data_IF_218075172679
#
_entry.id   IF_218075172679
#
_cell.length_a   1.000
_cell.length_b   1.000
_cell.length_c   1.000
_cell.angle_alpha   90.00
_cell.angle_beta   90.00
_cell.angle_gamma   90.00
#
_symmetry.space_group_name_H-M   'P 1'
#
loop_
_entity.id
_entity.type
_entity.pdbx_description
1 polymer ?
#
# COMPACT_ATOMS: atom_id res chain seq x y z
N UNK A 1 -31.89 -8.08 3.51
CA UNK A 1 -30.40 -7.38 2.28
C UNK A 1 -29.15 -8.48 2.73
N UNK A 2 -28.95 -9.20 1.51
CA UNK A 2 -27.71 -10.07 1.22
C UNK A 2 -26.35 -9.33 1.48
N UNK A 3 -24.94 -10.49 2.12
CA UNK A 3 -24.12 -9.71 2.66
C UNK A 3 -23.26 -9.61 1.36
N UNK A 4 -23.60 -9.25 0.31
CA UNK A 4 -23.20 -8.69 -0.99
C UNK A 4 -23.72 -7.53 -0.99
N UNK A 5 -25.30 -7.26 -0.89
CA UNK A 5 -25.81 -5.74 -0.74
C UNK A 5 -25.23 -4.76 0.28
N UNK A 6 -24.91 -5.46 1.50
CA UNK A 6 -24.94 -4.59 2.82
C UNK A 6 -23.36 -4.57 2.33
N UNK A 7 -22.33 -5.07 1.80
CA UNK A 7 -21.52 -5.03 1.35
C UNK A 7 -20.43 -4.01 0.33
N UNK A 8 -21.51 -3.94 -0.47
CA UNK A 8 -21.88 -2.96 -1.77
C UNK A 8 -21.92 -1.64 -1.32
N UNK A 9 -22.94 -1.64 -0.32
CA UNK A 9 -23.46 -0.38 0.51
C UNK A 9 -22.14 0.19 1.15
N UNK A 10 -21.25 -0.54 2.30
CA UNK A 10 -20.48 0.00 2.88
C UNK A 10 -19.70 0.68 1.93
N UNK A 11 -19.04 -0.30 1.00
CA UNK A 11 -18.16 0.47 -0.28
C UNK A 11 -18.29 1.68 -1.10
N UNK A 12 -19.52 1.29 -1.27
CA UNK A 12 -20.37 3.08 -1.85
C UNK A 12 -20.02 4.32 -0.75
N UNK A 13 -20.42 4.02 0.57
CA UNK A 13 -19.62 4.38 1.96
C UNK A 13 -18.13 5.30 1.37
N UNK A 14 -17.37 4.27 1.29
CA UNK A 14 -16.42 4.44 1.31
C UNK A 14 -15.39 5.21 0.42
N UNK A 15 -16.19 5.62 -0.63
CA UNK A 15 -15.99 6.28 -2.05
C UNK A 15 -15.32 7.71 -1.84
N UNK A 16 -14.19 8.11 -2.27
CA UNK A 16 -13.97 9.13 -2.24
C UNK A 16 -14.97 10.25 -2.52
N UNK A 17 -14.78 11.77 -2.14
CA UNK A 17 -15.69 12.40 -2.30
C UNK A 17 -14.61 13.59 -3.29
N UNK A 18 -15.55 14.08 -4.38
CA UNK A 18 -15.07 15.03 -5.29
C UNK A 18 -13.94 16.24 -4.89
N UNK A 19 -14.68 16.49 -3.98
CA UNK A 19 -13.43 17.68 -2.84
C UNK A 19 -12.03 17.31 -2.57
N UNK A 20 -12.54 16.07 -1.76
CA UNK A 20 -10.91 15.40 -1.57
C UNK A 20 -9.86 14.69 -2.44
N UNK A 21 -10.75 14.48 -3.51
CA UNK A 21 -10.13 13.94 -4.40
C UNK A 21 -9.52 15.26 -5.40
N UNK A 22 -9.62 16.06 -6.06
CA UNK A 22 -9.47 17.41 -5.91
C UNK A 22 -7.88 18.00 -5.43
N UNK A 23 -7.92 18.03 -3.66
CA UNK A 23 -6.99 18.06 -3.28
C UNK A 23 -6.06 17.31 -3.23
N UNK A 24 -6.20 15.94 -2.73
CA UNK A 24 -5.17 15.26 -3.35
C UNK A 24 -4.51 14.99 -4.96
N UNK A 25 -5.28 15.65 -6.14
CA UNK A 25 -4.83 15.70 -7.24
C UNK A 25 -3.90 16.80 -7.26
N UNK A 26 -4.49 18.21 -6.68
CA UNK A 26 -3.54 19.44 -6.66
C UNK A 26 -2.42 19.40 -6.01
N UNK A 27 -2.48 18.40 -4.50
CA UNK A 27 -1.18 18.57 -4.00
C UNK A 27 0.27 17.39 -4.52
N UNK A 28 -0.55 16.42 -5.32
CA UNK A 28 0.11 14.99 -5.92
C UNK A 28 0.97 16.41 -7.22
N UNK A 29 0.15 16.94 -7.97
CA UNK A 29 0.80 17.64 -8.97
C UNK A 29 1.32 18.69 -9.31
N UNK A 30 1.40 19.25 -7.74
CA UNK A 30 2.32 20.55 -7.12
C UNK A 30 3.65 19.73 -6.86
N UNK A 31 4.15 18.80 -5.78
CA UNK A 31 4.72 17.82 -5.52
C UNK A 31 5.54 17.63 -6.66
N UNK A 32 4.88 16.86 -7.15
CA UNK A 32 5.87 16.33 -8.90
C UNK A 32 6.40 17.60 -9.42
N UNK A 33 5.76 18.11 -9.67
CA UNK A 33 6.78 19.46 -10.35
C UNK A 33 6.95 20.34 -9.73
N UNK A 34 7.41 20.51 -8.33
CA UNK A 34 8.57 20.50 -7.77
C UNK A 34 9.50 20.06 -7.38
N UNK A 35 9.03 18.41 -7.62
CA UNK A 35 10.59 17.42 -7.52
C UNK A 35 11.33 17.31 -8.77
N UNK A 36 10.53 17.69 -9.93
CA UNK A 36 10.64 17.50 -11.10
C UNK A 36 12.03 18.73 -11.30
N UNK A 37 11.76 20.17 -10.85
CA UNK A 37 12.15 21.15 -10.92
C UNK A 37 13.69 20.90 -10.28
N UNK A 38 13.81 20.09 -9.00
CA UNK A 38 14.58 20.26 -7.84
C UNK A 38 15.94 19.24 -8.38
N UNK A 39 14.86 17.96 -9.11
CA UNK A 39 16.16 16.57 -9.45
C UNK A 39 16.33 16.35 -10.46
N UNK A 40 15.90 17.23 -11.76
CA UNK A 40 16.25 18.08 -13.19
C UNK A 40 15.12 16.81 -14.04
N UNK A 41 15.46 16.73 -15.35
CA UNK A 41 15.07 15.84 -16.00
C UNK A 41 15.20 13.86 -15.97
N UNK A 42 15.97 13.87 -14.75
CA UNK A 42 16.37 12.15 -15.12
C UNK A 42 15.57 11.30 -14.43
N UNK A 43 15.06 11.74 -13.68
CA UNK A 43 14.04 10.87 -12.10
C UNK A 43 12.62 10.71 -13.30
N UNK A 44 12.04 10.07 -12.68
CA UNK A 44 10.12 9.28 -13.10
C UNK A 44 10.20 9.62 -12.01
N UNK A 45 8.56 9.99 -12.13
CA UNK A 45 7.55 10.38 -11.03
C UNK A 45 6.43 9.65 -11.26
N UNK A 46 5.70 8.78 -10.37
CA UNK A 46 5.08 7.55 -10.29
C UNK A 46 4.12 7.88 -9.04
N UNK A 47 3.14 7.34 -9.55
CA UNK A 47 1.91 7.14 -8.30
C UNK A 47 1.61 5.95 -8.01
N UNK A 48 1.89 5.37 -6.64
CA UNK A 48 1.88 4.17 -6.15
C UNK A 48 0.97 3.95 -5.05
N UNK A 49 1.21 3.32 -4.29
CA UNK A 49 0.10 2.69 -2.99
C UNK A 49 -1.13 2.66 -3.43
N UNK A 50 -2.05 3.01 -2.53
CA UNK A 50 -3.46 2.79 -2.57
C UNK A 50 -4.23 3.89 -3.41
N UNK A 51 -3.74 4.75 -3.89
CA UNK A 51 -3.99 5.91 -5.21
C UNK A 51 -3.78 5.37 -6.30
N UNK A 52 -2.26 4.17 -6.76
CA UNK A 52 -2.47 3.69 -7.88
C UNK A 52 -2.80 2.45 -8.19
N UNK A 53 -3.31 1.71 -7.13
CA UNK A 53 -4.61 0.10 -6.99
C UNK A 53 -5.53 0.41 -6.96
N UNK A 54 -6.26 2.02 -7.08
CA UNK A 54 -7.68 2.09 -6.86
C UNK A 54 -8.00 1.49 -5.96
N UNK A 55 -7.47 1.53 -4.32
CA UNK A 55 -8.08 0.84 -3.35
C UNK A 55 -7.78 1.96 -2.03
N UNK A 56 -7.76 3.09 -2.75
CA UNK A 56 -8.43 4.53 -1.49
C UNK A 56 -9.38 4.05 -0.77
N UNK A 57 -9.54 4.45 0.60
CA UNK A 57 -10.79 4.12 1.60
C UNK A 57 -11.03 5.67 2.07
N UNK A 58 -12.35 6.32 1.92
CA UNK A 58 -12.13 7.95 3.01
C UNK A 58 -12.00 7.62 4.43
N UNK A 59 -12.37 6.86 5.26
CA UNK A 59 -11.63 6.70 6.31
C UNK A 59 -10.52 6.48 6.62
N UNK A 60 -9.47 6.03 5.90
CA UNK A 60 -8.11 5.79 5.84
C UNK A 60 -7.46 6.54 4.47
N UNK A 61 -6.62 7.18 4.31
CA UNK A 61 -5.81 7.31 2.77
C UNK A 61 -4.64 8.04 3.27
N UNK A 62 -3.55 7.94 2.31
CA UNK A 62 -2.56 8.17 2.01
C UNK A 62 -1.56 8.78 0.61
N UNK A 63 -1.10 9.14 0.22
CA UNK A 63 -0.48 9.52 -1.31
C UNK A 63 1.13 9.18 -1.51
N UNK A 64 1.31 7.87 -2.18
CA UNK A 64 2.92 7.32 -2.27
C UNK A 64 3.37 7.86 -3.54
N UNK A 65 4.23 8.64 -3.76
CA UNK A 65 4.70 9.25 -4.82
C UNK A 65 6.48 8.83 -4.62
N UNK A 66 6.21 7.16 -6.13
CA UNK A 66 7.87 7.47 -6.37
C UNK A 66 8.50 7.85 -7.40
N UNK A 67 9.64 7.57 -6.88
CA UNK A 67 10.79 8.68 -7.37
C UNK A 67 11.84 8.24 -7.96
N UNK A 68 11.87 7.39 -9.50
CA UNK A 68 12.61 6.54 -9.89
C UNK A 68 13.51 7.11 -10.98
N UNK A 69 15.10 7.13 -10.09
CA UNK A 69 16.25 7.74 -11.18
C UNK A 69 16.67 6.34 -11.86
N UNK A 70 17.30 7.12 -13.15
CA UNK A 70 17.43 5.77 -14.22
C UNK A 70 18.73 4.99 -13.66
N UNK A 71 18.51 4.05 -14.77
CA UNK A 71 19.98 3.28 -14.35
C UNK A 71 21.37 4.12 -14.44
N UNK A 72 21.20 4.95 -15.20
CA UNK A 72 22.89 5.78 -15.63
C UNK A 72 22.84 6.38 -14.16
N UNK A 73 22.27 6.79 -13.35
CA UNK A 73 22.72 7.03 -12.65
C UNK A 73 23.60 6.63 -11.63
N UNK A 74 24.60 7.31 -11.47
CA UNK A 74 25.97 6.68 -10.59
C UNK A 74 25.84 7.03 -9.15
N UNK A 75 25.07 8.06 -8.78
CA UNK A 75 24.80 7.74 -7.31
C UNK A 75 24.86 6.53 -6.60
N UNK A 76 25.11 6.41 -5.09
CA UNK A 76 24.92 5.18 -4.55
C UNK A 76 23.35 5.80 -4.28
N UNK A 77 22.48 4.15 -3.81
CA UNK A 77 20.96 4.46 -3.43
C UNK A 77 21.01 5.64 -1.88
N UNK A 78 22.04 5.01 -0.94
CA UNK A 78 22.25 6.45 0.19
C UNK A 78 22.07 7.71 -0.54
N UNK A 79 23.03 8.17 -0.98
CA UNK A 79 22.99 9.47 -1.85
C UNK A 79 21.72 9.81 -2.72
N UNK A 80 20.72 9.46 -3.48
CA UNK A 80 19.26 9.43 -4.34
C UNK A 80 18.50 9.61 -2.83
N UNK A 81 18.66 8.66 -1.76
CA UNK A 81 17.57 8.80 -1.01
C UNK A 81 17.70 10.15 -0.27
N UNK A 82 19.56 10.70 -0.16
CA UNK A 82 19.51 12.05 0.56
C UNK A 82 19.45 13.06 -0.59
N UNK A 83 19.69 13.06 -1.29
CA UNK A 83 19.28 13.99 -2.49
C UNK A 83 17.43 14.40 -2.74
N UNK A 84 16.78 13.32 -2.03
CA UNK A 84 15.59 13.73 -2.45
C UNK A 84 15.14 14.70 -1.37
N UNK A 85 15.81 13.96 0.50
CA UNK A 85 15.68 14.79 1.38
C UNK A 85 15.68 15.78 1.34
N UNK A 86 17.26 16.02 0.63
CA UNK A 86 17.26 17.55 0.80
C UNK A 86 16.74 18.42 -0.07
N UNK A 87 16.08 17.50 -1.22
CA UNK A 87 15.27 18.65 -1.90
C UNK A 87 13.77 18.66 -1.50
N UNK A 88 13.52 18.33 -0.82
CA UNK A 88 11.99 18.47 0.03
C UNK A 88 12.30 19.34 1.19
N UNK A 89 13.35 19.30 1.88
CA UNK A 89 13.93 20.46 3.07
C UNK A 89 14.37 21.79 2.44
N UNK A 90 15.02 21.89 1.12
CA UNK A 90 15.09 23.25 1.02
C UNK A 90 14.09 23.45 0.20
N UNK A 91 12.65 22.67 0.05
CA UNK A 91 11.35 23.14 -0.11
C UNK A 91 10.48 23.67 0.98
N UNK A 92 10.92 23.67 1.87
CA UNK A 92 10.50 23.77 3.19
C UNK A 92 9.15 22.62 3.52
N UNK A 93 9.49 21.92 3.17
CA UNK A 93 8.56 20.35 3.42
C UNK A 93 8.94 20.11 5.03
N UNK A 94 7.83 19.49 6.11
CA UNK A 94 8.43 18.61 7.10
C UNK A 94 8.88 17.47 6.60
N UNK A 95 9.77 16.71 6.87
CA UNK A 95 10.28 15.28 6.36
C UNK A 95 10.62 14.72 7.05
N UNK A 96 10.21 13.73 7.51
CA UNK A 96 10.22 12.25 8.48
C UNK A 96 10.88 11.24 7.36
N UNK A 97 11.94 10.86 7.49
CA UNK A 97 12.87 9.47 6.79
C UNK A 97 12.35 8.52 7.66
N UNK A 98 11.81 7.38 6.52
CA UNK A 98 10.98 5.87 7.38
C UNK A 98 12.13 4.85 6.78
N UNK A 99 11.77 3.87 6.81
CA UNK A 99 12.45 2.68 6.12
C UNK A 99 12.83 2.88 4.66
N UNK A 100 11.89 3.32 3.66
CA UNK A 100 12.01 3.29 2.31
C UNK A 100 11.61 4.90 1.42
N UNK A 101 11.03 5.63 2.75
CA UNK A 101 10.20 6.38 1.71
C UNK A 101 10.83 7.56 2.66
N UNK A 102 10.35 9.26 2.33
CA UNK A 102 10.29 10.38 2.80
C UNK A 102 9.39 10.71 3.18
N UNK A 103 8.42 10.96 4.42
CA UNK A 103 6.63 10.90 4.98
C UNK A 103 7.06 12.32 5.22
N UNK A 104 5.85 13.04 4.51
CA UNK A 104 5.11 14.39 4.61
C UNK A 104 4.44 13.69 5.41
N UNK A 105 4.04 14.78 6.79
CA UNK A 105 3.03 14.98 7.38
C UNK A 105 2.20 16.12 7.25
N UNK A 106 0.68 16.06 6.95
CA UNK A 106 -0.01 17.02 6.61
C UNK A 106 -1.14 16.87 8.15
N UNK A 107 -2.09 17.56 7.71
CA UNK A 107 -3.49 17.80 8.87
C UNK A 107 -4.33 16.31 9.20
N UNK A 108 -5.18 16.51 10.07
CA UNK A 108 -5.57 15.12 9.91
C UNK A 108 -5.06 14.08 10.56
N UNK A 109 -3.75 13.71 10.07
CA UNK A 109 -3.00 12.03 10.03
C UNK A 109 -2.98 11.79 8.45
N UNK A 110 -2.93 12.54 6.99
CA UNK A 110 -3.17 12.85 6.34
C UNK A 110 -1.88 13.20 5.96
N UNK A 111 -1.05 11.83 5.16
CA UNK A 111 0.69 12.04 4.84
C UNK A 111 0.69 11.98 3.31
N UNK A 112 1.86 12.23 2.92
CA UNK A 112 2.45 11.89 1.54
C UNK A 112 3.81 11.50 1.49
N UNK A 113 4.06 10.08 1.16
CA UNK A 113 5.57 9.18 0.97
C UNK A 113 6.03 9.54 -0.14
N UNK A 114 7.27 9.96 -0.33
CA UNK A 114 7.74 9.65 -1.12
C UNK A 114 9.16 8.74 -1.14
N UNK A 115 9.06 7.98 -2.38
CA UNK A 115 9.90 6.36 -2.36
C UNK A 115 10.59 6.98 -3.51
N UNK A 116 12.12 7.42 -3.11
CA UNK A 116 13.23 7.30 -3.91
C UNK A 116 13.74 5.78 -4.04
N UNK A 117 13.99 5.71 -5.36
CA UNK A 117 14.98 4.63 -5.93
C UNK A 117 15.67 4.57 -7.24
N UNK A 118 15.80 3.61 -7.94
CA UNK A 118 16.57 3.79 -8.71
C UNK A 118 16.73 2.55 -9.84
N UNK A 119 15.61 2.60 -11.42
CA UNK A 119 15.77 2.14 -11.81
C UNK A 119 16.69 0.74 -12.53
N UNK A 120 16.16 -0.45 -12.66
CA UNK A 120 17.27 -1.19 -12.89
C UNK A 120 17.78 -1.43 -14.20
N UNK A 121 16.62 -1.06 -15.29
CA UNK A 121 16.76 -0.74 -16.62
C UNK A 121 16.11 0.48 -17.38
N UNK A 122 16.01 0.30 -18.49
CA UNK A 122 15.84 1.70 -18.97
C UNK A 122 13.90 1.86 -19.25
N UNK A 123 13.60 0.74 -19.03
CA UNK A 123 11.94 0.77 -19.08
C UNK A 123 11.42 1.03 -17.60
N UNK A 124 12.31 1.40 -16.53
CA UNK A 124 11.58 1.12 -15.25
C UNK A 124 10.43 0.59 -14.57
N UNK A 125 10.82 -0.30 -15.12
CA UNK A 125 9.84 -1.69 -14.77
C UNK A 125 10.22 -2.30 -13.16
N UNK A 126 11.51 -2.44 -13.06
CA UNK A 126 12.39 -2.75 -11.65
C UNK A 126 12.91 -1.64 -11.30
N UNK A 127 12.97 -1.49 -10.18
CA UNK A 127 13.90 -1.08 -9.41
C UNK A 127 14.16 -1.10 -8.37
N UNK A 128 15.65 -0.86 -7.48
CA UNK A 128 16.36 -1.23 -6.06
C UNK A 128 15.36 0.67 -4.84
N UNK A 129 15.27 -0.06 -4.30
CA UNK A 129 14.95 1.29 -3.09
C UNK A 129 16.25 1.31 -2.11
N UNK A 130 16.75 2.21 -1.34
CA UNK A 130 17.45 2.51 -0.48
C UNK A 130 16.55 2.09 1.32
N UNK A 131 16.76 1.24 2.09
CA UNK A 131 16.38 0.74 3.06
C UNK A 131 17.04 1.66 4.02
N UNK A 132 16.22 2.37 4.87
CA UNK A 132 16.76 3.36 5.72
C UNK A 132 16.93 2.34 7.47
N UNK A 133 17.50 1.62 7.12
CA UNK A 133 17.41 0.36 8.29
C UNK A 133 19.01 0.39 9.25
N UNK A 134 19.36 -0.07 9.87
CA UNK A 134 20.72 -0.36 10.84
C UNK A 134 20.59 -1.54 10.88
N UNK A 135 21.86 -2.42 10.45
CA UNK A 135 22.51 -1.47 9.12
C UNK A 135 21.74 -1.58 7.81
N UNK A 136 22.44 -0.04 6.72
CA UNK A 136 21.62 -0.15 6.05
C UNK A 136 21.48 -0.83 4.74
N UNK A 137 20.26 -1.15 3.95
CA UNK A 137 20.32 -2.70 3.02
C UNK A 137 19.73 -2.28 1.88
N UNK A 138 18.86 -2.91 0.93
CA UNK A 138 18.53 -2.73 -0.22
C UNK A 138 17.05 -3.36 -0.18
N UNK A 139 16.38 -2.78 -1.15
CA UNK A 139 14.69 -3.53 -1.69
C UNK A 139 14.81 -3.92 -3.26
N UNK A 140 14.79 -4.55 -3.95
CA UNK A 140 14.26 -4.89 -5.32
C UNK A 140 12.67 -4.44 -5.25
N UNK A 141 12.09 -3.92 -6.01
CA UNK A 141 10.54 -3.59 -5.86
C UNK A 141 10.26 -3.47 -7.74
N UNK A 142 8.69 -3.72 -7.71
CA UNK A 142 8.42 -3.38 -8.68
C UNK A 142 6.98 -2.64 -8.70
N UNK A 143 7.12 -1.62 -8.74
CA UNK A 143 5.39 -0.65 -8.61
C UNK A 143 4.18 -1.26 -9.68
N UNK A 144 4.99 -1.38 -11.11
CA UNK A 144 3.83 -1.93 -11.51
C UNK A 144 3.55 -3.65 -11.48
N UNK A 145 4.31 -4.20 -10.97
CA UNK A 145 3.96 -5.48 -10.70
C UNK A 145 2.33 -5.58 -9.09
N UNK A 146 3.09 -4.43 -8.31
CA UNK A 146 2.22 -4.58 -7.74
C UNK A 146 0.87 -3.62 -7.38
N UNK A 147 0.88 -2.94 -8.75
CA UNK A 147 -0.72 -2.61 -8.85
C UNK A 147 -1.05 -3.60 -9.80
N UNK A 148 -0.44 -4.63 -10.92
CA UNK A 148 -1.28 -5.77 -11.64
C UNK A 148 -1.64 -6.82 -10.43
N UNK A 149 -0.94 -7.03 -9.40
CA UNK A 149 -1.39 -7.94 -8.22
C UNK A 149 -2.66 -7.13 -7.84
N UNK A 150 -3.41 -6.32 -7.37
CA UNK A 150 -4.42 -6.04 -7.26
C UNK A 150 -5.45 -5.72 -8.47
N UNK A 151 -5.11 -5.38 -9.47
CA UNK A 151 -5.80 -4.50 -10.47
C UNK A 151 -6.13 -5.85 -11.89
N UNK A 152 -5.53 -6.38 -11.89
CA UNK A 152 -6.09 -7.49 -13.25
C UNK A 152 -6.55 -8.83 -12.04
N UNK A 153 -6.46 -8.79 -10.97
CA UNK A 153 -6.97 -10.54 -10.58
C UNK A 153 -8.61 -9.90 -9.57
N UNK A 154 -8.70 -8.27 -9.84
CA UNK A 154 -9.85 -7.81 -9.53
C UNK A 154 -10.68 -7.55 -8.04
N UNK A 155 -8.87 -7.71 -7.08
CA UNK A 155 -9.55 -7.51 -5.76
C UNK A 155 -9.33 -6.67 -5.14
N UNK A 156 -9.44 -5.24 -5.98
CA UNK A 156 -9.52 -4.19 -5.38
C UNK A 156 -10.80 -3.85 -4.26
N UNK A 157 -12.15 -4.24 -4.87
CA UNK A 157 -13.06 -3.84 -3.80
C UNK A 157 -12.61 -4.87 -2.11
N UNK A 158 -12.52 -5.94 -2.59
CA UNK A 158 -11.98 -7.21 -0.92
C UNK A 158 -11.23 -6.63 -0.48
N UNK A 159 -9.64 -5.67 -1.02
CA UNK A 159 -8.47 -5.11 -0.55
C UNK A 159 -9.59 -3.88 -0.11
N UNK A 160 -10.22 -3.18 -0.47
CA UNK A 160 -10.76 -1.98 0.68
C UNK A 160 -11.81 -2.37 1.44
N UNK A 161 -12.33 -3.67 1.07
CA UNK A 161 -12.89 -4.55 2.70
C UNK A 161 -12.40 -4.67 4.03
N UNK A 162 -11.14 -4.90 3.17
CA UNK A 162 -9.89 -5.84 4.38
C UNK A 162 -8.96 -4.60 4.69
N UNK A 163 -8.85 -3.38 4.26
CA UNK A 163 -8.13 -2.32 4.75
C UNK A 163 -9.57 -1.95 5.58
N UNK A 164 -10.66 -1.71 5.12
CA UNK A 164 -11.96 -0.76 6.37
C UNK A 164 -11.71 -2.15 7.97
N UNK A 165 -11.40 -3.14 7.34
CA UNK A 165 -11.64 -4.22 8.59
C UNK A 165 -10.50 -4.05 9.50
N UNK A 166 -9.30 -3.68 9.08
CA UNK A 166 -8.00 -4.03 9.64
C UNK A 166 -8.31 -2.55 10.29
N UNK A 167 -8.97 -1.20 9.85
CA UNK A 167 -8.79 0.09 10.78
C UNK A 167 -9.71 -0.10 11.43
N UNK A 168 -10.73 -0.66 11.74
CA UNK A 168 -12.12 -0.70 12.47
C UNK A 168 -11.68 -1.58 13.70
N UNK A 169 -11.20 -3.02 13.22
CA UNK A 169 -10.28 -3.66 14.49
C UNK A 169 -8.99 -3.68 15.19
N UNK A 170 -8.45 -2.54 14.41
CA UNK A 170 -7.18 -2.03 15.19
C UNK A 170 -6.05 -3.05 14.84
N UNK A 171 -6.30 -3.22 13.63
CA UNK A 171 -5.09 -4.57 13.58
C UNK A 171 -3.84 -4.33 12.56
N UNK A 172 -2.67 -4.27 13.77
CA UNK A 172 -1.17 -3.50 13.17
C UNK A 172 -1.29 -4.58 12.10
N UNK A 173 -1.48 -4.77 11.18
CA UNK A 173 -0.45 -5.56 9.57
C UNK A 173 -0.83 -4.20 8.52
N UNK A 174 0.15 -4.27 8.04
CA UNK A 174 0.55 -3.45 6.53
C UNK A 174 -0.55 -4.24 5.48
N UNK A 175 -1.30 -2.97 5.20
CA UNK A 175 -2.10 -3.12 3.88
C UNK A 175 -1.45 -4.39 2.83
N UNK A 176 -0.30 -3.87 2.22
CA UNK A 176 0.16 -4.91 1.40
C UNK A 176 0.40 -6.31 1.76
N UNK A 177 0.35 -6.47 3.12
CA UNK A 177 0.44 -7.99 3.40
C UNK A 177 -1.45 -8.25 3.87
N UNK A 178 -2.31 -7.74 3.81
CA UNK A 178 -3.67 -7.68 3.50
C UNK A 178 -4.02 -8.30 1.93
N UNK A 179 -3.47 -7.55 1.15
CA UNK A 179 -3.10 -7.73 -0.39
C UNK A 179 -2.74 -9.34 -0.82
N UNK A 180 -1.49 -9.63 -0.10
CA UNK A 180 -0.97 -10.80 -0.39
C UNK A 180 -1.80 -11.80 0.01
N UNK A 181 -2.63 -11.39 1.54
CA UNK A 181 -3.36 -13.03 1.95
C UNK A 181 -4.41 -12.83 1.16
N UNK A 182 -4.98 -12.07 0.67
CA UNK A 182 -6.38 -11.75 -0.24
C UNK A 182 -6.55 -13.15 -1.80
N UNK A 183 -4.86 -12.53 -2.11
CA UNK A 183 -4.47 -12.99 -3.45
C UNK A 183 -4.29 -14.57 -2.99
N UNK A 184 -4.03 -14.93 -1.81
CA UNK A 184 -3.48 -16.60 -1.54
C UNK A 184 -4.96 -17.38 -1.40
N UNK A 185 -5.74 -16.52 -0.69
CA UNK A 185 -6.93 -16.99 -0.18
C UNK A 185 -8.24 -17.22 -1.41
N UNK A 186 -7.57 -16.57 -2.06
CA UNK A 186 -8.78 -16.82 -3.38
C UNK A 186 -7.93 -17.47 -4.29
N UNK A 187 -6.67 -17.71 -4.34
CA UNK A 187 -6.13 -18.68 -5.27
C UNK A 187 -5.80 -17.80 -6.97
N UNK A 188 -6.17 -16.71 -7.04
CA UNK A 188 -6.26 -15.84 -7.98
C UNK A 188 -7.88 -15.93 -8.55
N UNK A 189 -8.70 -16.30 -8.21
CA UNK A 189 -10.17 -16.17 -8.47
C UNK A 189 -11.06 -15.28 -8.63
N UNK A 190 -11.83 -14.59 -8.95
CA UNK A 190 -12.24 -13.27 -9.36
C UNK A 190 -13.23 -13.72 -8.09
N UNK A 191 -13.86 -12.57 -7.32
CA UNK A 191 -14.66 -12.89 -6.38
C UNK A 191 -16.24 -12.31 -7.06
N UNK A 192 -16.75 -13.59 -7.20
CA UNK A 192 -18.38 -13.36 -7.69
C UNK A 192 -19.43 -12.73 -6.53
N UNK A 193 -19.19 -12.57 -5.36
CA UNK A 193 -19.57 -12.02 -4.34
C UNK A 193 -18.71 -11.95 -2.72
N UNK A 194 -19.07 -10.74 -2.19
CA UNK A 194 -18.42 -9.92 -1.21
C UNK A 194 -18.20 -10.90 -0.20
N UNK A 195 -19.94 -11.09 0.28
CA UNK A 195 -19.40 -11.76 1.15
C UNK A 195 -18.93 -13.40 1.67
N UNK A 196 -18.97 -14.03 0.17
CA UNK A 196 -18.51 -15.17 -0.25
C UNK A 196 -16.88 -15.05 0.46
N UNK A 197 -16.43 -14.51 -0.51
CA UNK A 197 -14.99 -13.88 -0.93
C UNK A 197 -14.37 -13.34 0.86
N UNK A 198 -14.87 -12.59 1.32
CA UNK A 198 -14.86 -12.61 2.84
C UNK A 198 -14.12 -13.47 3.70
N UNK A 199 -15.21 -13.88 3.38
CA UNK A 199 -15.40 -15.53 4.51
C UNK A 199 -14.50 -16.58 4.21
N UNK A 200 -13.95 -16.68 2.52
CA UNK A 200 -13.16 -17.15 2.51
C UNK A 200 -11.29 -16.87 2.56
N UNK A 201 -11.32 -15.30 3.12
CA UNK A 201 -10.01 -14.97 3.23
C UNK A 201 -10.32 -15.04 5.02
N UNK A 202 -11.12 -15.07 5.79
CA UNK A 202 -11.16 -14.94 7.18
C UNK A 202 -11.15 -16.12 7.62
N UNK A 203 -11.26 -17.37 6.70
CA UNK A 203 -11.20 -18.52 6.83
C UNK A 203 -9.77 -18.76 6.90
N UNK A 204 -9.02 -18.35 5.91
CA UNK A 204 -7.51 -18.72 5.15
C UNK A 204 -6.57 -17.52 6.71
N UNK A 205 -7.45 -16.73 7.12
CA UNK A 205 -6.34 -16.17 7.54
C UNK A 205 -6.75 -17.10 9.08
N UNK A 206 -7.99 -16.88 9.53
CA UNK A 206 -7.94 -17.73 11.12
C UNK A 206 -7.06 -18.98 11.01
N UNK A 207 -6.88 -19.96 9.99
CA UNK A 207 -6.17 -21.14 10.23
C UNK A 207 -4.85 -21.15 9.55
N UNK A 208 -4.41 -20.46 8.80
CA UNK A 208 -2.73 -20.35 8.16
C UNK A 208 -1.53 -19.41 8.63
N UNK A 209 -3.13 -18.12 9.20
CA UNK A 209 -1.57 -17.00 10.03
C UNK A 209 -0.09 -17.17 10.69
N UNK A 210 -0.30 -18.41 11.45
CA UNK A 210 0.46 -18.43 12.04
C UNK A 210 1.80 -19.35 11.55
N UNK A 211 1.95 -19.84 10.24
CA UNK A 211 2.65 -20.08 9.62
C UNK A 211 2.89 -19.75 8.29
N UNK A 212 2.07 -18.67 7.65
CA UNK A 212 1.84 -18.35 6.24
C UNK A 212 3.32 -17.14 6.29
N UNK A 213 3.68 -17.81 4.87
CA UNK A 213 5.09 -17.05 4.47
C UNK A 213 4.28 -16.18 3.25
N UNK A 214 4.65 -14.78 3.83
CA UNK A 214 4.04 -13.60 2.62
C UNK A 214 5.14 -12.98 1.59
N UNK A 215 5.26 -13.64 0.46
CA UNK A 215 6.35 -13.16 -0.61
C UNK A 215 5.72 -12.12 -1.24
N UNK A 216 6.62 -11.38 -1.72
CA UNK A 216 6.35 -10.13 -2.09
C UNK A 216 6.20 -10.18 -3.69
N UNK A 217 5.07 -10.14 -4.70
CA UNK A 217 4.95 -10.32 -5.92
C UNK A 217 6.37 -9.97 -6.72
N UNK A 218 7.06 -9.04 -6.49
CA UNK A 218 7.62 -8.30 -7.36
C UNK A 218 9.03 -8.87 -7.15
N UNK A 219 9.44 -9.46 -5.84
CA UNK A 219 10.74 -10.13 -5.35
C UNK A 219 10.40 -11.35 -4.39
N UNK A 220 9.97 -12.30 -5.12
CA UNK A 220 9.79 -13.65 -4.25
C UNK A 220 11.32 -13.95 -3.08
N UNK A 221 12.29 -13.50 -3.53
CA UNK A 221 13.01 -13.39 -2.12
C UNK A 221 12.37 -12.65 -1.15
N UNK A 222 12.13 -12.00 -1.18
CA UNK A 222 11.50 -10.87 -0.07
C UNK A 222 10.43 -11.33 0.54
N UNK A 223 10.65 -11.85 1.70
CA UNK A 223 9.08 -12.08 2.85
C UNK A 223 9.34 -11.09 3.64
N UNK A 224 7.81 -11.09 3.78
CA UNK A 224 7.67 -9.83 4.78
C UNK A 224 7.55 -10.45 6.15
N UNK A 225 8.42 -10.04 6.95
CA UNK A 225 8.47 -10.26 8.32
C UNK A 225 7.25 -9.83 8.95
N UNK A 226 6.63 -11.12 9.53
CA UNK A 226 5.28 -10.37 10.35
C UNK A 226 5.75 -10.80 11.97
N UNK A 227 5.52 -10.21 12.88
CA UNK A 227 5.75 -10.05 14.41
C UNK A 227 4.87 -11.43 14.71
N UNK A 228 5.02 -12.02 15.50
CA UNK A 228 3.87 -12.74 16.55
C UNK A 228 3.04 -12.33 16.83
N UNK A 229 3.13 -10.53 17.48
CA UNK A 229 1.32 -9.80 18.19
C UNK A 229 0.91 -9.98 16.34
N UNK A 230 1.49 -9.78 15.32
CA UNK A 230 0.70 -8.92 14.16
C UNK A 230 -0.31 -10.30 13.83
N UNK A 231 0.84 -12.00 13.46
CA UNK A 231 0.00 -12.83 12.84
C UNK A 231 -1.36 -13.24 14.36
N UNK A 232 -1.10 -13.00 15.44
CA UNK A 232 -1.61 -13.46 16.41
C UNK A 232 -3.48 -12.69 16.32
N UNK A 233 -3.20 -11.03 16.04
CA UNK A 233 -4.08 -9.98 16.20
C UNK A 233 -5.17 -10.60 14.76
N UNK A 234 -4.09 -10.67 13.68
CA UNK A 234 -5.03 -10.96 12.52
C UNK A 234 -5.77 -12.27 12.54
N UNK A 235 -5.49 -13.32 13.28
CA UNK A 235 -6.04 -14.37 13.53
C UNK A 235 -6.85 -14.18 14.56
N UNK A 236 -7.02 -14.18 15.63
CA UNK A 236 -8.05 -13.44 15.87
C UNK A 236 -8.86 -12.80 15.74
N UNK A 237 -8.68 -12.18 15.09
CA UNK A 237 -9.82 -11.08 14.86
C UNK A 237 -10.59 -11.65 13.17
N UNK A 238 -10.06 -12.78 12.59
CA UNK A 238 -10.29 -13.13 11.65
C UNK A 238 -11.43 -14.37 12.17
N UNK A 239 -10.72 -14.71 13.21
CA UNK A 239 -11.96 -16.58 14.33
C UNK A 239 -13.56 -15.44 14.34
N UNK A 240 -13.33 -14.10 15.23
CA UNK A 240 -14.27 -13.43 15.57
C UNK A 240 -15.02 -13.01 14.06
N UNK A 241 -14.38 -12.91 13.55
CA UNK A 241 -15.46 -12.03 12.61
C UNK A 241 -15.89 -13.55 11.41
N UNK A 242 -15.79 -14.80 12.14
CA UNK A 242 -16.86 -16.00 11.30
C UNK A 242 -17.58 -16.51 12.19
N UNK A 243 -17.15 -15.98 13.82
CA UNK A 243 -18.72 -16.39 14.61
C UNK A 243 -19.41 -15.40 15.01
N UNK A 244 -19.65 -13.96 14.25
CA UNK A 244 -20.47 -13.04 13.84
C UNK A 244 -21.72 -13.35 13.17
N UNK A 245 -22.72 -12.92 13.47
CA UNK A 245 -24.40 -13.50 13.24
C UNK A 245 -24.94 -12.67 12.04
N UNK A 246 -24.00 -11.18 11.90
CA UNK A 246 -24.37 -10.33 10.88
C UNK A 246 -22.95 -9.79 10.60
N UNK A 247 -23.00 -9.00 9.55
CA UNK A 247 -22.19 -8.66 8.79
C UNK A 247 -22.01 -6.99 9.27
N UNK A 248 -22.94 -6.36 10.04
CA UNK A 248 -22.94 -5.11 10.91
C UNK A 248 -21.79 -5.61 12.02
N UNK A 249 -22.09 -6.50 12.61
CA UNK A 249 -20.96 -7.17 13.94
C UNK A 249 -19.05 -6.76 12.93
N UNK A 250 -19.05 -7.35 11.59
CA UNK A 250 -17.92 -7.67 10.93
C UNK A 250 -17.11 -6.20 10.66
N UNK A 251 -18.08 -5.59 9.94
CA UNK A 251 -17.95 -4.27 9.48
C UNK A 251 -18.87 -3.25 9.47
N UNK A 252 -18.98 -2.52 10.62
CA UNK A 252 -20.15 -1.27 10.85
C UNK A 252 -19.95 -0.40 10.61
#
# INVERSE_FOLDING_TARGET
MTPHEYLSQLLASQEMRDPDLRVIRSLRDELAAFLGRQLGSGPRIYYGGSYGKHTMIREAYDLDLVVYFPPTDARSLAEIFGAVHQALVRGKYVVEPQTVALRLPYEAGFHVDVVPGRALESDFLYATLYKNSNPPSTLKTSLKVHIDAVRKTELRQIVRLLKLWRLRHGIPLKTFALEILAARALAGRRPDDYGTAMWKIFQYMAKEMATVRLQDPANTNNVLDLTVQERSSVAQAAAKSLSAQTWGEILW
#
